data_IF_951571686278
#
_entry.id   IF_951571686278
#
_cell.length_a   1.000
_cell.length_b   1.000
_cell.length_c   1.000
_cell.angle_alpha   90.00
_cell.angle_beta   90.00
_cell.angle_gamma   90.00
#
_symmetry.space_group_name_H-M   'P 1'
#
loop_
_entity.id
_entity.type
_entity.pdbx_description
1 polymer ?
#
# COMPACT_ATOMS: atom_id res chain seq x y z
N UNK A 1 42.05 17.73 -30.37
CA UNK A 1 40.82 17.97 -30.37
C UNK A 1 40.27 18.59 -29.18
N UNK A 2 39.08 19.50 -29.26
CA UNK A 2 39.02 21.00 -28.62
C UNK A 2 38.45 21.05 -26.99
N UNK A 3 38.92 22.43 -27.08
CA UNK A 3 38.70 22.55 -25.79
C UNK A 3 36.59 22.68 -25.51
N UNK A 4 36.11 23.01 -26.91
CA UNK A 4 34.53 23.38 -27.03
C UNK A 4 34.10 21.87 -27.02
N UNK A 5 34.44 20.91 -27.55
CA UNK A 5 34.02 19.36 -27.04
C UNK A 5 33.75 18.61 -25.68
N UNK A 6 34.82 19.62 -24.72
CA UNK A 6 34.86 19.39 -23.33
C UNK A 6 33.49 20.06 -22.63
N UNK A 7 33.16 21.66 -22.74
CA UNK A 7 32.59 22.39 -22.34
C UNK A 7 30.95 21.95 -22.79
N UNK A 8 30.89 21.24 -24.11
CA UNK A 8 29.24 21.06 -24.56
C UNK A 8 29.28 19.68 -23.37
N UNK A 9 30.01 18.51 -23.05
CA UNK A 9 30.12 17.57 -22.65
C UNK A 9 29.38 17.94 -21.18
N UNK A 10 30.33 19.27 -20.71
CA UNK A 10 30.23 19.39 -19.48
C UNK A 10 28.70 20.00 -19.07
N UNK A 11 28.77 20.75 -19.94
CA UNK A 11 27.05 21.26 -20.48
C UNK A 11 25.72 20.85 -19.82
N UNK A 12 26.41 19.73 -20.99
CA UNK A 12 25.16 18.34 -21.13
C UNK A 12 25.17 17.65 -20.16
N UNK A 13 25.93 17.29 -19.06
CA UNK A 13 26.09 17.22 -17.64
C UNK A 13 25.17 17.80 -16.68
N UNK A 14 25.47 18.76 -16.71
CA UNK A 14 25.34 19.83 -15.68
C UNK A 14 23.51 19.67 -16.01
N UNK A 15 23.15 20.22 -16.89
CA UNK A 15 21.65 20.23 -17.30
C UNK A 15 21.11 18.47 -16.57
N UNK A 16 21.20 17.72 -17.26
CA UNK A 16 21.17 16.97 -17.03
C UNK A 16 20.88 16.27 -15.16
N UNK A 17 21.65 16.46 -14.39
CA UNK A 17 22.25 16.34 -13.23
C UNK A 17 21.11 17.59 -12.08
N UNK A 18 21.15 19.03 -13.08
CA UNK A 18 20.11 19.98 -12.30
C UNK A 18 18.72 19.71 -13.13
N UNK A 19 17.87 19.27 -13.94
CA UNK A 19 17.19 17.69 -14.30
C UNK A 19 16.62 17.01 -13.05
N UNK A 20 17.65 16.22 -12.77
CA UNK A 20 17.49 14.93 -12.16
C UNK A 20 17.15 15.69 -10.77
N UNK A 21 18.13 16.56 -10.15
CA UNK A 21 17.21 16.62 -8.87
C UNK A 21 16.71 18.01 -8.14
N UNK A 22 16.09 18.73 -9.51
CA UNK A 22 14.50 19.36 -9.62
C UNK A 22 13.27 18.20 -9.52
N UNK A 23 13.62 17.15 -10.28
CA UNK A 23 12.43 15.80 -10.70
C UNK A 23 12.06 15.44 -9.04
N UNK A 24 13.30 14.64 -8.33
CA UNK A 24 13.01 14.62 -7.30
C UNK A 24 13.18 15.13 -6.09
N UNK A 25 13.01 16.32 -6.31
CA UNK A 25 13.02 17.47 -5.11
C UNK A 25 11.27 18.08 -5.51
N UNK A 26 11.07 18.03 -6.87
CA UNK A 26 9.60 18.54 -7.22
C UNK A 26 8.75 17.04 -6.94
N UNK A 27 8.45 16.04 -6.69
CA UNK A 27 8.65 14.30 -6.69
C UNK A 27 8.15 14.49 -4.79
N UNK A 28 8.94 14.64 -4.03
CA UNK A 28 8.89 14.56 -2.37
C UNK A 28 8.47 15.87 -2.26
N UNK A 29 8.36 17.11 -2.93
CA UNK A 29 7.20 18.03 -2.81
C UNK A 29 5.90 17.94 -3.17
N UNK A 30 5.46 16.71 -3.94
CA UNK A 30 4.37 16.75 -4.36
C UNK A 30 3.82 15.36 -3.36
N UNK A 31 4.50 14.67 -2.87
CA UNK A 31 3.90 13.97 -2.23
C UNK A 31 3.55 14.38 -0.56
N UNK A 32 4.40 15.37 -0.21
CA UNK A 32 4.04 15.94 1.10
C UNK A 32 3.36 17.09 0.52
N UNK A 33 2.38 17.08 -0.32
CA UNK A 33 1.07 17.97 -0.89
C UNK A 33 0.19 17.64 -1.92
N UNK A 34 0.06 16.11 -1.21
CA UNK A 34 -0.91 15.27 -1.43
C UNK A 34 -2.32 15.51 -1.54
N UNK A 35 -2.64 16.63 -1.51
CA UNK A 35 -3.87 17.09 -1.51
C UNK A 35 -4.14 17.99 -3.09
N UNK A 36 -2.84 18.54 -3.45
CA UNK A 36 -2.70 19.30 -4.12
C UNK A 36 -3.33 18.68 -5.80
N UNK A 37 -3.17 19.34 -6.88
CA UNK A 37 -3.73 18.77 -7.93
C UNK A 37 -2.11 18.39 -9.14
N UNK A 38 -1.75 17.41 -10.08
CA UNK A 38 -0.76 17.39 -10.33
C UNK A 38 -0.22 18.38 -11.09
N UNK A 39 0.66 19.00 -11.67
CA UNK A 39 0.99 20.09 -12.49
C UNK A 39 1.64 19.90 -13.54
N UNK A 40 2.33 19.00 -13.87
CA UNK A 40 3.29 18.91 -14.70
C UNK A 40 3.85 17.53 -14.95
N UNK A 41 4.13 16.52 -14.27
CA UNK A 41 4.44 15.28 -13.97
C UNK A 41 3.65 14.47 -13.04
N UNK A 42 3.36 13.35 -14.10
CA UNK A 42 2.46 12.43 -13.58
C UNK A 42 3.51 11.41 -12.81
N UNK A 43 3.37 10.96 -11.64
CA UNK A 43 4.45 9.92 -10.77
C UNK A 43 3.51 9.00 -9.77
N UNK A 44 3.73 7.68 -10.11
CA UNK A 44 2.94 6.56 -9.18
C UNK A 44 3.27 6.98 -7.45
N UNK A 45 4.32 7.58 -7.08
CA UNK A 45 4.39 7.93 -5.41
C UNK A 45 3.33 9.15 -5.40
N UNK A 46 3.51 10.10 -6.43
CA UNK A 46 2.10 11.46 -5.92
C UNK A 46 0.89 10.69 -6.15
N UNK A 47 -0.21 10.21 -7.23
CA UNK A 47 -1.13 9.44 -7.19
C UNK A 47 -1.40 9.07 -5.94
N UNK A 48 -0.30 7.59 -5.45
CA UNK A 48 -0.36 7.57 -4.33
C UNK A 48 -0.95 7.95 -2.92
N UNK A 49 0.26 9.45 -3.01
CA UNK A 49 0.27 10.51 -2.01
C UNK A 49 -1.74 11.19 -1.87
N UNK A 50 -1.78 11.49 -2.93
CA UNK A 50 -2.87 11.94 -3.39
C UNK A 50 -4.14 10.84 -2.92
N UNK A 51 -4.23 9.83 -3.30
CA UNK A 51 -5.10 8.83 -2.61
C UNK A 51 -5.07 8.67 -1.56
N UNK A 52 -4.14 8.46 -0.93
CA UNK A 52 -4.18 8.06 0.75
C UNK A 52 -4.63 9.29 1.36
N UNK A 53 -4.33 11.00 0.85
CA UNK A 53 -4.82 11.98 1.86
C UNK A 53 -6.61 11.95 1.40
N UNK A 54 -6.80 11.53 0.30
CA UNK A 54 -8.73 11.80 -0.16
C UNK A 54 -9.26 10.38 0.63
N UNK A 55 -8.59 9.31 1.25
CA UNK A 55 -9.04 8.30 1.78
C UNK A 55 -9.01 8.84 3.31
N UNK A 56 -8.06 9.23 4.14
CA UNK A 56 -8.24 10.54 5.09
C UNK A 56 -9.17 11.69 5.26
N UNK A 57 -9.60 12.14 4.23
CA UNK A 57 -10.79 12.57 3.92
C UNK A 57 -12.36 12.18 4.14
N UNK A 58 -12.14 11.22 3.25
CA UNK A 58 -13.37 10.51 2.87
C UNK A 58 -13.75 9.92 4.66
N UNK A 59 -12.42 9.54 5.48
CA UNK A 59 -13.04 8.65 6.80
C UNK A 59 -13.51 10.11 7.93
N UNK A 60 -13.42 11.81 7.23
CA UNK A 60 -13.92 12.50 8.04
C UNK A 60 -15.44 12.85 7.58
N UNK A 61 -15.15 13.08 5.87
CA UNK A 61 -16.45 13.31 5.25
C UNK A 61 -17.49 12.54 4.71
N UNK A 62 -17.18 10.85 4.61
CA UNK A 62 -17.82 9.57 3.87
C UNK A 62 -18.25 9.69 2.64
N UNK A 63 -16.92 10.83 1.76
CA UNK A 63 -16.60 11.24 0.50
C UNK A 63 -16.00 9.76 0.19
N UNK A 64 -16.05 8.76 0.30
CA UNK A 64 -15.62 7.27 -0.46
C UNK A 64 -15.82 6.97 -1.96
N UNK A 65 -16.13 8.06 -2.85
CA UNK A 65 -16.09 7.85 -4.16
C UNK A 65 -15.25 8.35 -4.52
N UNK A 66 -14.72 9.80 -4.33
CA UNK A 66 -13.46 10.63 -4.40
C UNK A 66 -11.96 9.56 -4.32
N UNK A 67 -12.37 9.19 -3.02
CA UNK A 67 -10.91 7.89 -2.51
C UNK A 67 -11.04 7.04 -3.44
N UNK A 68 -12.00 6.63 -3.58
CA UNK A 68 -11.78 4.79 -4.82
C UNK A 68 -11.88 5.97 -6.50
N UNK A 69 -11.48 6.96 -6.69
CA UNK A 69 -11.15 7.55 -7.89
C UNK A 69 -10.10 7.49 -7.83
N UNK A 70 -9.19 8.13 -7.10
CA UNK A 70 -7.64 8.51 -6.78
C UNK A 70 -7.28 7.45 -7.23
N UNK A 71 -7.31 5.76 -5.95
CA UNK A 71 -7.16 5.16 -6.11
C UNK A 71 -6.81 3.97 -7.58
N UNK A 72 -8.09 4.27 -8.23
CA UNK A 72 -8.20 3.85 -9.33
C UNK A 72 -6.88 4.36 -10.07
N UNK A 73 -7.10 5.92 -10.27
CA UNK A 73 -6.48 6.72 -10.97
C UNK A 73 -4.81 6.06 -10.76
N UNK A 74 -4.16 6.21 -9.16
CA UNK A 74 -2.71 5.42 -9.25
C UNK A 74 -2.82 3.94 -9.68
N UNK A 75 -3.74 2.72 -9.73
CA UNK A 75 -3.28 1.41 -10.06
C UNK A 75 -3.46 1.63 -11.87
N UNK A 76 -4.44 2.76 -12.19
CA UNK A 76 -4.35 2.97 -13.64
C UNK A 76 -2.77 3.68 -14.60
N UNK A 77 -1.61 3.90 -13.57
CA UNK A 77 -0.36 4.39 -13.77
C UNK A 77 0.63 3.32 -13.21
N UNK A 78 0.44 2.23 -12.31
CA UNK A 78 0.91 1.29 -11.60
C UNK A 78 0.21 -0.02 -11.25
N UNK A 79 -0.22 -0.46 -12.37
CA UNK A 79 -1.23 -1.63 -12.02
C UNK A 79 -0.72 -2.43 -10.51
N UNK A 80 0.66 -2.50 -10.18
CA UNK A 80 1.63 -3.04 -9.04
C UNK A 80 1.19 -2.08 -7.79
N UNK A 81 0.55 -1.33 -7.37
CA UNK A 81 0.19 -0.79 -6.11
C UNK A 81 -0.38 -1.19 -5.38
N UNK A 82 0.30 -2.01 -4.08
CA UNK A 82 -0.40 -2.63 -3.52
C UNK A 82 -1.04 -1.89 -2.06
N UNK A 83 -0.29 -1.02 -2.46
CA UNK A 83 -1.14 0.32 -1.39
C UNK A 83 -2.86 0.86 -1.56
N UNK A 84 -2.92 1.12 -3.06
CA UNK A 84 -3.57 1.50 -3.42
C UNK A 84 -4.94 0.44 -3.56
N UNK A 85 -4.49 -1.12 -3.95
CA UNK A 85 -5.59 -2.05 -3.24
C UNK A 85 -6.00 -2.05 -2.10
N UNK A 86 -4.76 -2.44 -0.94
CA UNK A 86 -5.34 -2.35 0.34
C UNK A 86 -6.09 -1.14 0.51
N UNK A 87 -6.25 -0.01 -0.03
CA UNK A 87 -7.24 1.11 0.67
C UNK A 87 -8.10 0.76 -0.23
N UNK A 88 -8.56 0.16 -1.64
CA UNK A 88 -9.79 0.36 -2.03
C UNK A 88 -10.67 -0.78 -1.07
N UNK A 89 -9.90 -2.11 -0.84
CA UNK A 89 -9.89 -3.14 0.13
C UNK A 89 -11.11 -2.35 1.59
N UNK A 90 -9.99 -1.90 2.30
CA UNK A 90 -10.63 -0.75 3.23
C UNK A 90 -12.02 -0.11 3.21
N UNK A 91 -11.85 0.65 1.95
CA UNK A 91 -13.02 2.06 1.47
C UNK A 91 -13.67 0.77 1.36
N UNK A 92 -14.16 0.04 0.49
CA UNK A 92 -15.35 -1.20 0.23
C UNK A 92 -15.80 -1.50 1.87
N UNK A 93 -14.98 -2.10 2.61
CA UNK A 93 -15.42 -2.24 4.32
C UNK A 93 -16.29 -1.28 4.67
N UNK A 94 -15.37 0.34 4.28
CA UNK A 94 -16.38 1.64 5.48
C UNK A 94 -17.47 1.96 4.63
N UNK A 95 -17.86 1.59 3.34
CA UNK A 95 -18.86 1.79 2.60
C UNK A 95 -20.21 0.56 2.88
N UNK A 96 -19.78 0.02 2.98
CA UNK A 96 -20.50 -1.82 2.82
C UNK A 96 -20.81 -2.08 4.44
N UNK A 97 -20.22 -2.13 5.44
CA UNK A 97 -20.07 -2.28 6.76
C UNK A 97 -19.40 -3.65 6.78
N UNK A 98 -18.93 -4.14 5.89
CA UNK A 98 -18.66 -5.64 5.53
C UNK A 98 -17.43 -5.56 4.45
N UNK A 99 -16.56 -6.43 3.92
CA UNK A 99 -15.56 -7.05 3.04
C UNK A 99 -16.80 -7.41 1.90
N UNK A 100 -16.78 -6.94 0.96
CA UNK A 100 -17.53 -7.33 -0.50
C UNK A 100 -16.72 -8.49 -0.88
N UNK A 101 -17.17 -9.16 -2.01
CA UNK A 101 -16.16 -9.54 -3.04
C UNK A 101 -15.72 -9.14 -3.59
N UNK A 102 -15.49 -7.19 -3.83
CA UNK A 102 -15.00 -6.77 -4.61
C UNK A 102 -13.70 -6.41 -3.80
N UNK A 103 -13.78 -6.07 -2.64
CA UNK A 103 -12.81 -5.94 -1.48
C UNK A 103 -11.99 -6.94 -1.05
N UNK A 104 -12.62 -8.28 -1.21
CA UNK A 104 -11.52 -9.51 -1.43
C UNK A 104 -11.05 -9.61 -2.31
N UNK A 105 -11.30 -9.15 -3.56
CA UNK A 105 -10.19 -9.33 -4.70
C UNK A 105 -8.90 -8.55 -5.00
N UNK A 106 -9.79 -7.39 -3.99
CA UNK A 106 -8.42 -6.12 -3.86
C UNK A 106 -7.34 -7.04 -2.51
N UNK A 107 -7.55 -7.40 -1.61
CA UNK A 107 -6.84 -7.78 -0.90
C UNK A 107 -6.32 -8.79 -1.48
N UNK A 108 -6.70 -10.30 -2.21
CA UNK A 108 -6.05 -11.07 -2.62
C UNK A 108 -4.88 -10.71 -3.49
N UNK A 109 -5.07 -9.59 -4.63
CA UNK A 109 -4.49 -9.41 -5.52
C UNK A 109 -2.84 -8.73 -4.68
N UNK A 110 -3.00 -7.81 -3.70
CA UNK A 110 -1.86 -7.12 -3.09
C UNK A 110 -1.22 -8.88 -2.48
N UNK A 111 -1.79 -9.58 -2.20
CA UNK A 111 -0.79 -10.92 -1.87
C UNK A 111 -0.08 -11.63 -3.08
N UNK A 112 -0.99 -11.28 -3.83
CA UNK A 112 -0.38 -12.21 -5.08
C UNK A 112 0.75 -10.75 -5.91
N UNK A 113 0.64 -9.86 -5.94
CA UNK A 113 1.58 -8.88 -6.17
C UNK A 113 2.95 -8.43 -5.24
N UNK A 114 2.32 -8.26 -3.74
CA UNK A 114 3.95 -8.32 -2.90
C UNK A 114 3.43 -9.88 -1.44
N UNK A 115 3.78 -10.28 -2.00
CA UNK A 115 3.94 -11.15 -0.82
C UNK A 115 5.58 -11.41 0.39
N UNK A 116 4.89 -11.33 1.07
CA UNK A 116 5.92 -11.11 2.63
C UNK A 116 6.24 -9.58 2.50
N UNK A 117 5.59 -8.68 1.99
CA UNK A 117 5.53 -6.94 2.48
C UNK A 117 5.82 -6.98 3.56
N UNK A 118 6.89 -6.89 4.13
CA UNK A 118 6.88 -6.08 5.38
C UNK A 118 6.47 -4.95 6.01
N UNK A 119 6.59 -3.82 5.04
CA UNK A 119 5.53 -2.67 5.29
C UNK A 119 4.03 -3.01 5.19
N UNK A 120 3.25 -3.69 4.20
CA UNK A 120 1.77 -3.78 4.38
C UNK A 120 1.64 -5.00 5.43
N UNK A 121 2.48 -5.85 6.07
CA UNK A 121 2.05 -7.40 6.53
C UNK A 121 1.06 -7.23 7.95
N UNK A 122 1.60 -6.50 8.51
CA UNK A 122 0.54 -6.04 10.16
C UNK A 122 -0.51 -5.52 9.31
N UNK A 123 -0.59 -4.61 9.19
CA UNK A 123 -1.74 -4.12 8.26
C UNK A 123 -2.96 -5.13 7.93
N UNK A 124 -2.51 -6.05 6.64
CA UNK A 124 -3.38 -6.72 6.15
C UNK A 124 -3.50 -7.86 6.65
N UNK A 125 -2.55 -8.21 7.76
CA UNK A 125 -3.32 -9.74 8.05
C UNK A 125 -3.96 -9.42 9.42
N UNK A 126 -4.10 -8.25 10.12
CA UNK A 126 -4.97 -7.70 10.60
C UNK A 126 -5.92 -7.41 10.14
N UNK A 127 -6.13 -7.37 9.42
CA UNK A 127 -7.51 -6.37 8.28
C UNK A 127 -8.15 -8.09 8.02
N UNK A 128 -7.30 -8.29 7.63
CA UNK A 128 -8.24 -9.69 7.04
C UNK A 128 -8.14 -10.91 7.88
N UNK A 129 -7.94 -11.08 9.29
CA UNK A 129 -8.40 -11.73 10.32
C UNK A 129 -9.78 -11.08 10.96
N UNK A 130 -9.71 -10.03 11.21
CA UNK A 130 -11.09 -8.63 11.12
C UNK A 130 -11.85 -9.36 10.08
N UNK A 131 -11.94 -9.89 9.24
CA UNK A 131 -12.88 -10.20 7.76
C UNK A 131 -12.72 -11.55 7.81
N UNK A 132 -12.50 -12.57 8.51
CA UNK A 132 -12.04 -13.39 7.89
C UNK A 132 -13.01 -14.86 7.30
N UNK A 133 -14.57 -14.49 7.96
CA UNK A 133 -15.75 -15.19 7.23
C UNK A 133 -15.76 -15.18 5.70
N UNK A 134 -15.38 -13.59 5.22
CA UNK A 134 -15.97 -13.06 4.23
C UNK A 134 -14.42 -13.50 3.07
N UNK A 135 -13.38 -14.18 3.51
CA UNK A 135 -12.21 -14.14 2.84
C UNK A 135 -12.58 -15.38 1.89
N UNK A 136 -11.98 -15.57 0.67
CA UNK A 136 -11.72 -16.72 -0.40
C UNK A 136 -10.81 -17.86 0.18
N UNK A 137 -10.44 -19.26 0.13
CA UNK A 137 -9.74 -20.47 0.99
C UNK A 137 -7.98 -19.64 0.45
N UNK A 138 -8.02 -19.33 -0.69
CA UNK A 138 -7.07 -19.16 -1.23
C UNK A 138 -6.52 -17.34 -0.79
N UNK A 139 -6.66 -16.73 -0.26
CA UNK A 139 -6.69 -15.40 0.26
C UNK A 139 -6.65 -15.74 1.74
N UNK A 140 -6.92 -17.26 2.75
CA UNK A 140 -6.91 -17.41 3.88
C UNK A 140 -5.78 -17.91 3.85
N UNK A 141 -5.37 -18.66 2.73
CA UNK A 141 -4.25 -19.79 3.20
C UNK A 141 -2.51 -18.68 3.04
N UNK A 142 -2.58 -17.19 2.08
CA UNK A 142 -1.94 -16.33 1.99
C UNK A 142 -1.79 -15.82 3.21
N UNK A 143 -2.57 -15.54 3.88
CA UNK A 143 -2.90 -14.41 5.21
C UNK A 143 -2.07 -15.39 6.55
N UNK A 144 -2.28 -16.75 6.21
CA UNK A 144 -1.69 -17.44 6.94
C UNK A 144 -0.31 -18.22 6.79
N UNK A 145 0.05 -17.95 5.86
CA UNK A 145 1.28 -18.53 5.38
C UNK A 145 2.38 -17.29 5.61
N UNK A 146 2.02 -15.90 5.44
CA UNK A 146 2.26 -15.07 5.68
C UNK A 146 2.72 -14.37 7.32
N UNK A 147 1.39 -14.08 8.07
CA UNK A 147 1.69 -14.10 9.16
C UNK A 147 2.67 -15.42 10.40
N UNK A 148 2.37 -16.51 9.92
CA UNK A 148 3.34 -17.37 10.53
C UNK A 148 4.82 -17.19 10.19
N UNK A 149 5.08 -16.98 8.98
CA UNK A 149 6.72 -16.56 8.10
C UNK A 149 7.06 -15.27 8.91
N UNK A 150 6.22 -14.52 9.35
CA UNK A 150 6.64 -13.40 10.17
C UNK A 150 6.81 -13.68 11.67
N UNK A 151 5.84 -14.37 12.29
CA UNK A 151 6.02 -14.72 13.58
C UNK A 151 7.74 -15.68 13.81
N UNK A 152 7.66 -16.62 12.61
CA UNK A 152 9.13 -17.45 13.29
C UNK A 152 10.12 -16.59 12.46
N UNK A 153 10.65 -15.91 11.58
CA UNK A 153 11.49 -15.00 11.35
C UNK A 153 11.75 -14.28 12.87
N UNK A 154 10.61 -13.62 13.12
CA UNK A 154 11.50 -12.58 14.10
C UNK A 154 12.14 -11.26 13.84
N UNK A 155 12.24 -10.71 12.88
CA UNK A 155 12.17 -10.03 11.97
C UNK A 155 11.45 -8.52 12.19
N UNK A 156 11.92 -7.65 13.09
CA UNK A 156 11.78 -6.03 13.55
C UNK A 156 10.84 -5.08 12.92
N UNK A 157 10.43 -5.64 11.61
CA UNK A 157 9.69 -4.37 11.11
C UNK A 157 8.27 -4.43 11.28
N UNK A 158 7.76 -6.02 11.24
CA UNK A 158 6.15 -6.23 11.58
C UNK A 158 5.89 -7.21 12.56
N UNK A 159 5.89 -6.67 14.05
CA UNK A 159 5.44 -6.96 14.93
C UNK A 159 4.35 -7.73 15.04
N UNK A 160 4.90 -9.02 13.95
CA UNK A 160 3.46 -9.95 13.95
C UNK A 160 2.78 -10.25 15.71
N UNK A 161 3.39 -10.98 16.17
CA UNK A 161 2.73 -10.88 17.80
C UNK A 161 2.36 -10.42 18.02
N UNK A 162 2.49 -9.18 17.82
CA UNK A 162 1.71 -7.60 18.70
C UNK A 162 0.16 -7.11 17.68
N UNK A 163 0.44 -7.53 16.10
CA UNK A 163 -0.70 -7.54 15.28
C UNK A 163 -1.44 -8.73 15.55
N UNK A 164 -0.90 -9.92 15.76
CA UNK A 164 -1.83 -10.89 15.83
C UNK A 164 -2.86 -11.10 17.61
N UNK A 165 -2.16 -10.17 18.36
CA UNK A 165 -2.91 -9.89 19.88
C UNK A 165 -3.75 -8.79 19.75
N UNK A 166 -3.51 -8.03 18.48
CA UNK A 166 -4.47 -6.48 18.35
C UNK A 166 -5.96 -6.94 17.29
N UNK A 167 -6.32 -8.25 17.05
CA UNK A 167 -7.29 -8.65 16.22
C UNK A 167 -8.30 -8.62 16.79
N UNK A 168 -9.59 -7.81 16.49
CA UNK A 168 -10.92 -7.61 16.99
C UNK A 168 -12.34 -8.83 17.39
N UNK A 169 -12.18 -9.09 15.88
CA UNK A 169 -13.32 -10.36 15.59
C UNK A 169 -12.57 -11.61 16.66
N UNK A 170 -13.98 -11.73 17.36
CA UNK A 170 -13.55 -13.33 17.95
C UNK A 170 -13.05 -14.39 17.44
N UNK A 171 -13.45 -14.35 15.17
CA UNK A 171 -13.15 -15.96 15.05
C UNK A 171 -11.61 -15.48 14.71
N UNK A 172 -10.99 -14.31 14.20
CA UNK A 172 -10.03 -13.81 13.65
C UNK A 172 -8.95 -13.77 15.25
N UNK A 173 -9.12 -13.41 16.70
CA UNK A 173 -8.91 -13.65 17.75
C UNK A 173 -8.02 -15.37 18.05
N UNK A 174 -9.56 -16.11 17.77
CA UNK A 174 -8.79 -17.75 18.20
C UNK A 174 -8.14 -18.05 17.27
N UNK A 175 -8.26 -17.76 15.53
CA UNK A 175 -7.13 -18.25 14.66
C UNK A 175 -5.65 -17.77 15.11
N UNK A 176 -5.41 -16.14 15.59
CA UNK A 176 -4.52 -15.53 15.42
C UNK A 176 -3.28 -16.25 16.77
N UNK A 177 -4.28 -16.95 17.80
CA UNK A 177 -3.87 -17.78 19.05
C UNK A 177 -3.28 -18.62 18.89
N UNK A 178 -3.85 -19.68 17.87
CA UNK A 178 -3.48 -20.98 17.27
C UNK A 178 -2.26 -20.99 16.03
N UNK A 179 -2.51 -19.82 15.23
CA UNK A 179 -0.88 -19.45 14.81
C UNK A 179 0.30 -18.77 15.47
N UNK A 180 -0.02 -18.10 16.68
CA UNK A 180 0.89 -17.62 17.68
C UNK A 180 1.80 -19.14 18.43
N UNK A 181 1.12 -20.35 18.07
CA UNK A 181 1.71 -21.52 18.89
C UNK A 181 2.29 -22.54 17.73
N UNK A 182 1.51 -22.08 16.36
CA UNK A 182 1.91 -23.12 15.29
C UNK A 182 3.55 -22.59 14.97
N UNK A 183 4.08 -21.33 15.64
CA UNK A 183 5.16 -20.76 14.64
C UNK A 183 5.99 -20.55 15.96
N UNK A 184 5.81 -20.88 17.48
CA UNK A 184 6.57 -21.21 18.36
C UNK A 184 7.56 -22.32 18.02
#
# INVERSE_FOLDING_TARGET
MSKLSNLIAALALGVFGIGGAGLGLYELSRETSAARPPVLFVFDTSEDGQAKAAVNMALKTKDYAKAKQLDRSALSISAYNTYARLRLAYIDVKEHGTLTAAGERELALSYDLAPYDPFAASWRVRFALDHWGELSPSTRNAVHTEAVAFVRSGSGVADMRNTLTSVRSEEGQMLAAIWLIEAS
#
